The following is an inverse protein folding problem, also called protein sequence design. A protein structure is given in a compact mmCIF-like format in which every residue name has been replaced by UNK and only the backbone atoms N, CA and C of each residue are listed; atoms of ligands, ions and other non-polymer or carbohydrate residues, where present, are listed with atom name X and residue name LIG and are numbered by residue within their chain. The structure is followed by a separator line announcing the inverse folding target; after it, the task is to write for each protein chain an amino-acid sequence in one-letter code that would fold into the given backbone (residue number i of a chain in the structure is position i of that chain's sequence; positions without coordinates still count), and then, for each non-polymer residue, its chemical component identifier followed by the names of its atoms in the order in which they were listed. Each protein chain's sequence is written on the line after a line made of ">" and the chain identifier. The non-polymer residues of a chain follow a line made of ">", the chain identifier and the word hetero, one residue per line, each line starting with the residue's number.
data_IF_979190706080
#
_entry.id   IF_979190706080
#
_cell.length_a   1.000
_cell.length_b   1.000
_cell.length_c   1.000
_cell.angle_alpha   90.00
_cell.angle_beta   90.00
_cell.angle_gamma   90.00
#
_symmetry.space_group_name_H-M   'P 1'
#
loop_
_entity.id
_entity.type
_entity.pdbx_description
1 polymer ?
#
# COMPACT_ATOMS: atom_id res chain seq x y z
N UNK A 1 -10.51 9.95 15.32
CA UNK A 1 -9.65 9.79 16.46
C UNK A 1 -9.14 10.58 16.52
N UNK A 2 -9.12 11.47 17.47
CA UNK A 2 -8.09 12.86 18.31
C UNK A 2 -7.85 12.63 19.09
N UNK A 3 -6.44 12.35 19.31
CA UNK A 3 -5.54 12.84 20.51
C UNK A 3 -4.64 11.97 21.17
N UNK A 4 -4.16 11.19 20.62
CA UNK A 4 -2.75 10.48 20.66
C UNK A 4 -2.13 10.56 19.32
N UNK A 5 -0.80 11.12 20.21
CA UNK A 5 0.60 11.28 19.34
C UNK A 5 1.18 9.87 18.38
N UNK A 6 1.08 9.79 16.89
CA UNK A 6 1.45 9.06 16.64
C UNK A 6 2.74 8.17 16.56
N UNK A 7 2.86 7.19 17.88
CA UNK A 7 3.96 6.52 17.95
C UNK A 7 4.46 5.15 17.21
N UNK A 8 5.65 5.52 16.33
CA UNK A 8 6.03 4.84 15.38
C UNK A 8 6.54 3.25 15.93
N UNK A 9 7.23 3.26 17.33
CA UNK A 9 7.82 2.39 17.58
C UNK A 9 6.97 1.37 18.24
N UNK A 10 5.34 1.97 18.85
CA UNK A 10 4.41 1.26 19.56
C UNK A 10 3.98 0.31 18.05
N UNK A 11 3.68 1.22 17.26
CA UNK A 11 3.06 0.57 15.43
C UNK A 11 3.52 -0.17 14.90
N UNK A 12 5.06 0.01 14.82
CA UNK A 12 6.23 -1.37 14.65
C UNK A 12 6.02 -2.88 15.15
N UNK A 13 6.13 -2.87 16.44
CA UNK A 13 6.16 -3.92 17.62
C UNK A 13 4.54 -4.58 16.90
N UNK A 14 3.25 -4.00 17.88
CA UNK A 14 1.94 -4.51 17.35
C UNK A 14 1.70 -4.78 15.94
N UNK A 15 2.38 -4.02 14.98
CA UNK A 15 2.58 -5.16 13.03
C UNK A 15 3.17 -5.90 13.22
N UNK A 16 4.35 -6.40 14.20
CA UNK A 16 5.14 -7.69 14.10
C UNK A 16 3.99 -8.58 14.85
N UNK A 17 3.71 -8.05 15.68
CA UNK A 17 2.93 -9.23 16.22
C UNK A 17 1.69 -9.82 15.71
N UNK A 18 0.72 -8.55 14.82
CA UNK A 18 -0.24 -9.04 14.12
C UNK A 18 -0.01 -9.89 13.11
N UNK A 19 1.58 -9.72 12.18
CA UNK A 19 1.88 -10.14 10.86
C UNK A 19 2.43 -11.98 11.31
N UNK A 20 2.58 -12.13 12.91
CA UNK A 20 3.49 -12.70 13.19
C UNK A 20 4.90 -13.05 12.80
N UNK A 21 5.07 -11.75 12.83
CA UNK A 21 6.74 -11.61 12.19
C UNK A 21 8.07 -11.48 13.31
N UNK A 22 8.59 -12.25 13.36
CA UNK A 22 9.73 -12.35 14.49
C UNK A 22 10.67 -11.39 14.09
N UNK A 23 10.46 -10.22 14.47
CA UNK A 23 11.67 -8.57 14.28
C UNK A 23 12.61 -8.89 15.51
N UNK A 24 13.55 -9.45 15.07
CA UNK A 24 15.15 -9.53 15.77
C UNK A 24 14.93 -7.84 16.15
N UNK A 25 16.01 -8.08 17.19
CA UNK A 25 16.46 -6.57 18.22
C UNK A 25 17.17 -5.73 17.02
N UNK A 26 18.17 -6.47 16.54
CA UNK A 26 19.33 -6.00 15.40
C UNK A 26 18.62 -4.63 14.83
N UNK A 27 17.75 -5.62 14.14
CA UNK A 27 16.61 -4.63 12.96
C UNK A 27 15.69 -3.52 13.25
N UNK A 28 14.91 -3.86 14.65
CA UNK A 28 14.35 -2.91 15.66
C UNK A 28 14.05 -1.39 14.81
N UNK A 29 15.36 -0.67 15.13
CA UNK A 29 15.89 0.67 15.20
C UNK A 29 15.61 1.00 13.90
N UNK A 30 16.25 0.23 12.80
CA UNK A 30 16.04 0.22 11.14
C UNK A 30 14.87 0.44 10.65
N UNK A 31 13.68 -0.69 11.03
CA UNK A 31 12.84 -0.56 10.72
C UNK A 31 11.83 0.58 11.12
N UNK A 32 11.84 1.11 12.50
CA UNK A 32 11.14 2.09 12.85
C UNK A 32 11.79 3.57 11.90
N UNK A 33 13.33 3.54 12.27
CA UNK A 33 13.43 4.56 11.09
C UNK A 33 12.95 4.69 9.91
N UNK A 34 12.71 3.47 9.20
CA UNK A 34 12.49 3.30 7.74
C UNK A 34 10.65 4.01 7.69
N UNK A 35 10.19 3.48 8.57
CA UNK A 35 8.42 3.55 8.83
C UNK A 35 8.44 5.41 9.97
N UNK A 36 9.74 6.15 10.31
CA UNK A 36 9.36 7.78 10.42
C UNK A 36 9.61 8.10 9.02
N UNK A 37 10.23 7.57 8.20
CA UNK A 37 10.99 8.78 6.88
C UNK A 37 9.10 7.98 5.70
N UNK A 38 8.66 7.25 5.76
CA UNK A 38 7.42 6.60 4.89
C UNK A 38 6.26 7.46 5.36
N UNK A 39 6.12 7.97 6.77
CA UNK A 39 5.43 8.45 7.94
C UNK A 39 4.91 9.93 6.87
N UNK A 40 6.35 10.74 6.65
CA UNK A 40 6.46 12.01 6.25
C UNK A 40 6.17 12.11 4.64
N UNK A 41 6.54 10.84 4.06
CA UNK A 41 5.88 10.96 2.35
C UNK A 41 4.72 10.59 3.12
N UNK A 42 4.44 9.57 3.53
CA UNK A 42 2.53 9.52 3.54
C UNK A 42 1.39 10.60 3.71
N UNK A 43 2.27 11.70 5.11
CA UNK A 43 1.53 12.57 5.26
C UNK A 43 1.18 13.64 4.24
N UNK A 44 2.43 13.71 3.33
CA UNK A 44 2.20 14.71 1.77
C UNK A 44 1.21 13.78 0.87
N UNK A 45 1.35 12.70 0.66
CA UNK A 45 0.39 12.06 -0.03
C UNK A 45 -1.27 12.06 0.33
N UNK A 46 -1.14 12.30 1.55
CA UNK A 46 -2.68 12.23 2.34
C UNK A 46 -3.08 13.28 1.87
N UNK A 47 -2.67 14.49 1.95
CA UNK A 47 -2.72 15.55 2.01
C UNK A 47 -4.16 16.24 0.70
N UNK A 48 -3.40 15.60 -0.06
CA UNK A 48 -3.83 15.19 -1.93
C UNK A 48 -5.39 15.22 -1.51
N UNK A 49 -6.77 15.59 -1.87
CA UNK A 49 -7.94 15.48 -1.19
C UNK A 49 -8.21 14.12 -3.00
N UNK A 50 -9.15 13.34 -1.71
CA UNK A 50 -9.60 12.08 -2.97
C UNK A 50 -10.76 12.01 -3.06
N UNK A 51 -11.58 12.20 -4.60
CA UNK A 51 -12.48 11.97 -5.12
C UNK A 51 -13.67 10.49 -4.40
N UNK A 52 -14.60 10.77 -4.32
CA UNK A 52 -15.67 9.91 -4.17
C UNK A 52 -15.65 8.94 -5.33
N UNK A 53 -15.36 9.07 -6.74
CA UNK A 53 -15.74 8.28 -7.60
C UNK A 53 -13.77 7.78 -7.76
N UNK A 54 -13.12 7.65 -7.50
CA UNK A 54 -11.75 7.53 -7.68
C UNK A 54 -11.53 6.37 -7.35
N UNK A 55 -10.99 5.28 -7.94
CA UNK A 55 -10.98 3.56 -7.90
C UNK A 55 -9.35 3.47 -8.11
N UNK A 56 -9.24 2.67 -6.80
CA UNK A 56 -7.40 2.17 -6.91
C UNK A 56 -7.25 1.15 -8.53
N UNK A 57 -5.98 1.88 -8.85
CA UNK A 57 -5.32 0.89 -10.09
C UNK A 57 -4.36 -0.13 -9.61
N UNK A 58 -4.31 -0.98 -10.10
CA UNK A 58 -5.45 -1.52 -11.15
C UNK A 58 -6.41 -2.28 -10.75
N UNK A 59 -7.49 -2.05 -12.01
CA UNK A 59 -9.13 -2.35 -11.63
C UNK A 59 -9.15 -4.12 -12.03
N UNK A 60 -9.50 -4.96 -10.87
CA UNK A 60 -9.50 -6.42 -11.70
C UNK A 60 -10.62 -6.70 -12.58
N UNK A 61 -10.20 -6.83 -13.68
CA UNK A 61 -10.99 -7.22 -15.12
C UNK A 61 -11.33 -8.78 -14.95
N UNK A 62 -12.67 -9.45 -14.37
CA UNK A 62 -12.72 -11.28 -14.83
C UNK A 62 -12.04 -10.83 -16.41
N UNK A 63 -11.65 -11.95 -16.79
CA UNK A 63 -11.01 -13.07 -18.07
C UNK A 63 -12.78 -13.62 -18.17
N UNK A 64 -13.60 -12.86 -18.46
CA UNK A 64 -14.97 -14.08 -19.67
C UNK A 64 -14.53 -15.25 -19.81
N UNK A 65 -15.24 -16.04 -19.64
CA UNK A 65 -14.58 -17.45 -19.57
C UNK A 65 -15.15 -17.73 -21.74
N UNK A 66 -14.56 -18.59 -22.06
CA UNK A 66 -14.46 -19.05 -23.01
C UNK A 66 -16.19 -18.88 -23.54
N UNK A 67 -16.34 -17.93 -24.70
CA UNK A 67 -17.53 -17.87 -25.15
C UNK A 67 -18.25 -16.49 -26.13
N UNK A 68 -17.18 -15.37 -26.10
CA UNK A 68 -17.40 -13.99 -27.16
C UNK A 68 -16.79 -13.80 -28.16
N UNK A 69 -16.68 -14.24 -28.92
CA UNK A 69 -16.08 -13.85 -30.37
C UNK A 69 -16.33 -12.23 -30.24
N UNK A 70 -15.78 -11.46 -29.85
CA UNK A 70 -16.25 -9.95 -30.06
C UNK A 70 -14.59 -9.01 -29.80
N UNK A 71 -13.95 -8.24 -30.31
CA UNK A 71 -12.99 -8.07 -30.66
C UNK A 71 -13.00 -6.67 -29.78
N UNK A 72 -11.96 -6.77 -28.33
CA UNK A 72 -11.95 -5.43 -27.56
C UNK A 72 -10.27 -5.77 -27.28
N UNK A 73 -9.68 -4.79 -27.81
CA UNK A 73 -8.30 -4.76 -27.88
C UNK A 73 -7.84 -4.98 -26.12
N UNK A 74 -7.65 -5.69 -25.43
CA UNK A 74 -6.82 -5.44 -23.80
C UNK A 74 -5.58 -5.00 -24.03
N UNK A 75 -5.80 -3.43 -24.45
CA UNK A 75 -3.88 -2.53 -23.91
C UNK A 75 -3.46 -3.42 -23.08
N UNK A 76 -2.32 -4.35 -23.06
CA UNK A 76 -1.62 -4.57 -22.42
C UNK A 76 -0.92 -3.02 -21.83
N UNK A 77 -0.65 -3.02 -19.78
CA UNK A 77 -0.22 -1.86 -19.40
C UNK A 77 1.29 -2.51 -19.75
N UNK A 78 1.68 -1.33 -20.26
CA UNK A 78 3.33 -1.28 -21.02
C UNK A 78 3.95 -1.58 -19.39
N UNK A 79 4.54 -2.50 -19.47
CA UNK A 79 5.20 -3.38 -18.32
C UNK A 79 6.66 -2.26 -19.14
N UNK A 80 6.90 -1.37 -17.54
CA UNK A 80 7.95 -0.70 -17.77
C UNK A 80 9.21 -1.67 -17.41
N UNK A 81 9.98 -2.04 -18.32
CA UNK A 81 11.29 -2.27 -18.31
C UNK A 81 12.20 -1.06 -17.74
N UNK A 82 13.32 -2.28 -16.88
CA UNK A 82 14.17 -1.26 -15.72
C UNK A 82 15.13 -0.33 -16.76
#
# INVERSE_FOLDING_TARGET
>A
MEGKEFDVGEYVDQMALLLDLQLRDEYRDGVVANFERIKAIAHLVNSFPLPEDVEAAPVFAPLEGEGVKGKGKVEAIPVFEP
#
